data_IF_332782980664
#
_entry.id   IF_332782980664
#
_cell.length_a   1.000
_cell.length_b   1.000
_cell.length_c   1.000
_cell.angle_alpha   90.00
_cell.angle_beta   90.00
_cell.angle_gamma   90.00
#
_symmetry.space_group_name_H-M   'P 1'
#
loop_
_entity.id
_entity.type
_entity.pdbx_description
1 polymer ?
#
# COMPACT_ATOMS: atom_id res chain seq x y z
N UNK A 1 -2.58 -20.34 -4.45
CA UNK A 1 -3.15 -20.66 -2.57
C UNK A 1 -3.29 -19.47 -1.89
N UNK A 2 -4.48 -20.04 -1.06
CA UNK A 2 -5.34 -18.91 -0.58
C UNK A 2 -4.75 -18.51 1.03
N UNK A 3 -3.47 -17.58 1.04
CA UNK A 3 -3.14 -17.20 1.96
C UNK A 3 -4.32 -16.91 2.97
N UNK A 4 -4.76 -17.78 3.61
CA UNK A 4 -4.89 -17.00 5.21
C UNK A 4 -4.68 -16.08 6.24
N UNK A 5 -5.16 -14.58 6.01
CA UNK A 5 -4.24 -13.95 7.62
C UNK A 5 -4.79 -14.33 8.65
N UNK A 6 -4.00 -15.22 9.41
CA UNK A 6 -4.76 -14.97 10.75
C UNK A 6 -5.36 -13.90 11.40
N UNK A 7 -6.80 -14.09 11.69
CA UNK A 7 -7.68 -13.59 12.06
C UNK A 7 -7.41 -13.22 13.39
N UNK A 8 -6.56 -12.52 14.07
CA UNK A 8 -6.59 -11.44 15.67
C UNK A 8 -7.40 -10.46 15.54
N UNK A 9 -8.43 -10.27 15.53
CA UNK A 9 -9.29 -9.15 15.07
C UNK A 9 -8.29 -7.61 15.83
N UNK A 10 -7.30 -8.05 16.47
CA UNK A 10 -6.30 -7.00 16.85
C UNK A 10 -5.47 -6.58 16.11
N UNK A 11 -4.92 -7.23 15.36
CA UNK A 11 -4.11 -7.29 14.27
C UNK A 11 -4.76 -6.95 13.17
N UNK A 12 -5.49 -7.44 12.52
CA UNK A 12 -6.48 -6.40 11.81
C UNK A 12 -6.55 -4.58 11.82
N UNK A 13 -7.02 -4.23 13.31
CA UNK A 13 -7.40 -3.70 13.53
C UNK A 13 -6.09 -2.38 13.40
N UNK A 14 -5.01 -3.08 14.14
CA UNK A 14 -3.72 -2.24 14.67
C UNK A 14 -3.53 -2.10 12.58
N UNK A 15 -3.44 -3.05 11.85
CA UNK A 15 -2.96 -3.09 10.51
C UNK A 15 -3.39 -1.73 9.57
N UNK A 16 -4.99 -1.76 9.83
CA UNK A 16 -6.40 -1.19 9.46
C UNK A 16 -5.42 0.49 9.82
N UNK A 17 -5.05 0.85 11.33
CA UNK A 17 -5.10 1.85 11.81
C UNK A 17 -4.03 2.62 11.27
N UNK A 18 -3.01 1.81 10.85
CA UNK A 18 -1.44 2.48 10.21
C UNK A 18 -1.92 2.46 8.53
N UNK A 19 -2.26 2.25 8.03
CA UNK A 19 -2.92 2.39 6.63
C UNK A 19 -3.73 4.21 6.73
N UNK A 20 -4.87 3.53 7.30
CA UNK A 20 -5.23 4.47 8.16
C UNK A 20 -4.31 6.15 7.81
N UNK A 21 -3.53 6.00 9.15
CA UNK A 21 -2.09 7.07 8.85
C UNK A 21 -1.52 7.27 8.23
N UNK A 22 -1.14 6.56 7.41
CA UNK A 22 0.09 6.60 6.45
C UNK A 22 -1.17 7.48 5.25
N UNK A 23 -2.32 7.01 4.82
CA UNK A 23 -3.20 7.90 4.01
C UNK A 23 -2.84 9.29 4.22
N UNK A 24 -3.11 9.35 5.93
CA UNK A 24 -3.07 10.80 6.38
C UNK A 24 -2.48 11.61 6.36
N UNK A 25 -1.38 11.17 6.26
CA UNK A 25 -0.22 11.83 6.41
C UNK A 25 0.53 12.14 4.54
N UNK A 26 -0.07 11.49 4.17
CA UNK A 26 0.00 11.33 2.32
C UNK A 26 -0.27 12.14 1.98
N UNK A 27 -1.97 13.04 2.60
CA UNK A 27 -2.58 14.05 2.48
C UNK A 27 -2.11 15.28 2.67
N UNK A 28 -0.96 15.29 3.74
CA UNK A 28 -0.35 16.85 4.56
C UNK A 28 0.88 16.47 3.01
N UNK A 29 1.62 15.62 3.29
CA UNK A 29 3.45 15.26 3.07
C UNK A 29 3.04 15.69 1.58
N UNK A 30 2.36 14.92 0.58
CA UNK A 30 2.43 14.60 -0.94
C UNK A 30 3.48 13.33 -0.87
N UNK A 31 3.67 12.69 0.16
CA UNK A 31 4.70 11.77 0.07
C UNK A 31 4.09 10.34 0.07
N UNK A 32 4.72 9.41 -0.89
CA UNK A 32 4.22 7.75 -0.90
C UNK A 32 4.88 7.37 0.42
N UNK A 33 3.88 6.61 1.19
CA UNK A 33 4.33 5.70 2.66
C UNK A 33 4.30 4.16 2.39
N UNK A 34 4.97 3.59 2.54
CA UNK A 34 4.57 1.90 2.37
C UNK A 34 5.25 1.23 3.24
N UNK A 35 5.09 -0.24 3.55
CA UNK A 35 5.76 -1.21 4.39
C UNK A 35 5.23 -2.65 3.56
N UNK A 36 5.97 -3.61 4.74
CA UNK A 36 5.63 -4.97 4.45
C UNK A 36 5.05 -5.21 5.82
N UNK A 37 4.04 -6.56 5.48
CA UNK A 37 3.57 -6.88 6.69
C UNK A 37 3.50 -8.61 6.74
N UNK A 38 4.33 -8.73 8.15
CA UNK A 38 5.16 -10.52 7.49
C UNK A 38 4.09 -10.99 8.78
N UNK A 39 4.44 -11.97 8.98
CA UNK A 39 3.92 -13.30 9.85
C UNK A 39 5.07 -14.13 10.31
N UNK A 40 5.29 -14.42 12.01
CA UNK A 40 5.98 -15.20 12.34
C UNK A 40 5.79 -16.72 12.22
N UNK A 41 6.51 -17.11 12.78
CA UNK A 41 6.50 -19.02 12.94
C UNK A 41 4.96 -19.56 14.38
N UNK A 42 5.17 -18.04 14.78
CA UNK A 42 3.51 -18.19 15.82
C UNK A 42 2.27 -17.76 14.84
N UNK A 43 2.63 -17.58 13.85
CA UNK A 43 1.56 -16.81 12.79
C UNK A 43 1.21 -15.63 13.38
N UNK A 44 1.97 -14.87 14.06
CA UNK A 44 1.90 -13.16 14.67
C UNK A 44 1.91 -12.38 13.56
N UNK A 45 1.47 -11.30 13.21
CA UNK A 45 1.61 -10.49 12.42
C UNK A 45 1.59 -9.22 12.88
N UNK A 46 3.18 -8.70 11.90
CA UNK A 46 4.15 -7.13 12.49
C UNK A 46 3.81 -6.38 11.10
N UNK A 47 3.56 -5.18 11.23
CA UNK A 47 4.26 -4.42 10.41
C UNK A 47 5.81 -4.21 10.37
N UNK A 48 6.46 -4.16 9.28
CA UNK A 48 7.53 -3.58 9.42
C UNK A 48 8.22 -2.19 9.17
N UNK A 49 9.00 -1.78 8.65
CA UNK A 49 9.95 -0.54 9.33
C UNK A 49 8.79 0.50 7.87
N UNK A 50 8.41 1.52 8.00
CA UNK A 50 7.68 2.38 7.22
C UNK A 50 8.24 3.34 6.39
N UNK A 51 8.35 3.40 5.19
CA UNK A 51 9.36 4.22 4.76
C UNK A 51 8.52 5.06 3.77
N UNK A 52 9.08 6.35 3.42
CA UNK A 52 8.87 7.53 3.03
C UNK A 52 9.55 7.95 1.89
N UNK A 53 8.48 8.41 0.51
CA UNK A 53 9.14 8.89 -0.48
C UNK A 53 9.73 10.44 -0.19
N UNK A 54 10.20 11.04 -0.92
CA UNK A 54 10.24 12.60 -1.45
C UNK A 54 9.08 12.95 -1.83
N UNK A 55 8.66 14.60 -1.11
CA UNK A 55 7.45 15.00 -1.80
C UNK A 55 7.15 14.38 -3.30
N UNK A 56 6.14 14.57 -4.08
CA UNK A 56 5.75 14.19 -5.00
C UNK A 56 5.83 15.30 -6.25
N UNK A 57 6.47 15.12 -7.50
CA UNK A 57 6.32 16.54 -8.08
C UNK A 57 4.97 16.68 -8.64
N UNK A 58 5.62 18.16 -9.78
CA UNK A 58 4.08 18.63 -10.23
C UNK A 58 3.39 17.50 -11.23
N UNK A 59 4.12 16.93 -11.41
CA UNK A 59 3.15 15.85 -11.78
C UNK A 59 2.25 14.35 -10.96
N UNK A 60 2.90 14.88 -9.86
CA UNK A 60 1.99 13.71 -8.55
C UNK A 60 2.83 12.50 -8.84
N UNK A 61 4.35 12.29 -9.27
CA UNK A 61 4.78 11.53 -9.36
C UNK A 61 6.11 11.30 -8.32
N UNK A 62 5.90 9.85 -7.79
CA UNK A 62 7.05 9.94 -6.87
C UNK A 62 7.59 8.48 -6.42
N UNK A 63 9.12 8.52 -6.01
CA UNK A 63 9.07 6.94 -6.51
C UNK A 63 10.48 6.31 -4.80
N UNK A 64 9.81 5.17 -4.31
CA UNK A 64 10.80 4.93 -3.03
C UNK A 64 10.80 3.69 -3.09
N UNK A 65 12.09 3.03 -2.73
CA UNK A 65 11.98 1.02 -2.24
C UNK A 65 11.96 1.25 -1.19
N UNK A 66 11.10 0.34 -0.83
CA UNK A 66 10.07 -0.40 0.27
C UNK A 66 11.21 -1.80 0.54
N UNK A 67 12.21 -1.86 1.59
CA UNK A 67 12.94 -3.30 1.77
C UNK A 67 11.86 -4.34 2.39
N UNK A 68 12.35 -5.59 1.59
CA UNK A 68 11.68 -6.85 2.26
C UNK A 68 12.30 -7.33 2.87
N UNK A 69 12.19 -7.35 4.01
CA UNK A 69 13.44 -7.55 5.64
C UNK A 69 12.90 -9.43 5.82
N UNK A 70 13.22 -10.10 5.31
CA UNK A 70 12.67 -11.86 5.17
C UNK A 70 13.60 -12.78 6.45
N UNK A 71 13.40 -12.90 7.40
CA UNK A 71 14.56 -13.58 8.33
C UNK A 71 14.41 -15.49 7.95
N UNK A 72 14.41 -15.41 6.65
CA UNK A 72 14.15 -16.63 5.97
C UNK A 72 15.31 -17.78 6.36
N UNK A 73 16.03 -17.98 7.13
CA UNK A 73 17.06 -19.14 7.12
C UNK A 73 16.23 -20.62 6.86
N UNK A 74 17.21 -20.33 5.43
CA UNK A 74 17.56 -21.80 5.17
C UNK A 74 17.11 -23.40 5.62
N UNK A 75 17.57 -23.27 7.12
CA UNK A 75 17.54 -23.79 8.05
C UNK A 75 16.96 -24.17 9.64
N UNK A 76 15.79 -22.74 9.34
CA UNK A 76 14.95 -22.81 10.67
C UNK A 76 13.66 -23.80 10.47
N UNK A 77 13.34 -24.34 11.10
CA UNK A 77 11.78 -24.99 11.38
C UNK A 77 11.21 -23.24 11.35
N UNK A 78 9.96 -23.77 10.27
CA UNK A 78 9.14 -22.69 10.08
C UNK A 78 8.34 -22.16 11.23
N UNK A 79 8.10 -23.41 12.62
CA UNK A 79 7.36 -22.88 13.82
C UNK A 79 8.12 -22.26 14.60
N UNK A 80 9.83 -21.64 14.58
CA UNK A 80 10.50 -21.10 14.96
C UNK A 80 9.69 -19.29 15.08
N UNK A 81 9.93 -18.55 15.96
CA UNK A 81 9.06 -17.23 16.62
C UNK A 81 9.86 -16.39 15.70
N UNK A 82 11.33 -16.94 15.69
CA UNK A 82 12.28 -15.89 14.75
C UNK A 82 12.34 -16.11 12.91
N UNK A 83 11.49 -17.05 12.57
CA UNK A 83 11.17 -17.03 10.75
C UNK A 83 10.24 -15.89 10.80
N UNK A 84 10.24 -14.91 10.53
CA UNK A 84 9.49 -14.30 9.28
C UNK A 84 9.56 -14.07 8.11
N UNK A 85 8.43 -13.79 7.02
CA UNK A 85 8.07 -14.31 5.56
C UNK A 85 7.22 -12.84 5.26
N UNK A 86 6.83 -12.16 4.69
CA UNK A 86 6.23 -11.02 3.79
C UNK A 86 4.87 -11.81 3.50
N UNK A 87 3.70 -11.04 4.15
CA UNK A 87 2.66 -11.60 3.76
C UNK A 87 1.57 -10.63 3.05
N UNK A 88 2.07 -9.81 3.15
CA UNK A 88 1.45 -8.11 2.03
C UNK A 88 2.43 -7.22 1.74
N UNK A 89 2.32 -6.24 0.86
CA UNK A 89 2.81 -5.04 0.48
C UNK A 89 1.63 -3.86 0.79
N UNK A 90 2.29 -3.16 1.50
CA UNK A 90 0.90 -1.46 1.34
C UNK A 90 2.07 -0.27 1.14
N UNK A 91 1.51 0.40 0.54
CA UNK A 91 1.62 1.58 -0.22
C UNK A 91 0.43 2.63 -0.18
N UNK A 92 1.07 4.18 -0.71
CA UNK A 92 -0.34 5.19 -0.42
C UNK A 92 0.43 5.95 -1.93
N UNK A 93 -0.55 6.04 -2.33
CA UNK A 93 -0.34 7.49 -3.28
C UNK A 93 -0.84 8.99 -2.65
N UNK A 94 -0.29 9.84 -3.16
CA UNK A 94 -0.67 11.34 -2.68
C UNK A 94 -1.79 11.47 -3.97
N UNK A 95 -2.93 12.12 -3.53
CA UNK A 95 -4.14 13.07 -3.65
C UNK A 95 -3.48 13.89 -4.64
N UNK A 96 -4.09 14.48 -6.12
CA UNK A 96 -3.29 15.24 -6.87
C UNK A 96 -3.66 16.68 -6.59
N UNK A 97 -4.50 16.82 -5.11
CA UNK A 97 -4.62 18.23 -4.81
C UNK A 97 -3.56 19.20 -5.27
N UNK A 98 -1.96 18.88 -5.37
CA UNK A 98 -0.93 19.32 -5.34
C UNK A 98 -0.61 19.68 -6.86
N UNK A 99 -1.01 18.27 -7.62
CA UNK A 99 -0.94 18.64 -9.09
C UNK A 99 -1.28 19.73 -9.92
N UNK A 100 -0.89 19.91 -11.50
CA UNK A 100 -1.67 20.75 -12.41
C UNK A 100 -2.89 20.22 -12.27
N UNK A 101 -4.05 20.94 -12.24
CA UNK A 101 -5.62 20.66 -12.64
C UNK A 101 -5.66 20.33 -14.19
N UNK A 102 -4.96 19.96 -15.05
CA UNK A 102 -5.07 19.14 -16.21
C UNK A 102 -4.38 18.06 -15.98
N UNK A 103 -4.05 18.01 -15.07
CA UNK A 103 -3.04 16.33 -14.36
C UNK A 103 -4.14 16.02 -13.74
N UNK A 104 -4.21 14.25 -14.53
CA UNK A 104 -4.97 12.91 -14.19
C UNK A 104 -3.95 12.14 -14.36
N UNK A 105 -4.71 10.80 -13.11
CA UNK A 105 -3.98 9.70 -13.28
C UNK A 105 -5.35 8.86 -12.61
N UNK A 106 -5.15 7.77 -13.12
CA UNK A 106 -6.76 6.17 -12.69
C UNK A 106 -5.65 6.28 -11.07
N UNK A 107 -6.68 6.43 -10.14
CA UNK A 107 -6.41 5.67 -9.01
C UNK A 107 -6.21 4.44 -8.94
N UNK A 108 -5.60 3.93 -8.06
CA UNK A 108 -4.85 2.78 -7.32
C UNK A 108 -4.08 2.50 -8.08
N UNK A 109 -3.28 0.81 -8.16
CA UNK A 109 -1.76 0.69 -8.95
C UNK A 109 -1.70 1.30 -10.15
N UNK A 110 -0.47 2.14 -10.01
CA UNK A 110 0.19 2.63 -11.27
C UNK A 110 0.93 1.74 -12.26
N UNK A 111 0.99 1.89 -13.65
CA UNK A 111 2.06 0.92 -14.19
C UNK A 111 3.30 0.45 -13.83
N UNK A 112 4.16 1.60 -13.24
CA UNK A 112 5.12 1.19 -12.65
C UNK A 112 5.13 0.43 -11.06
N UNK A 113 4.17 0.42 -10.35
CA UNK A 113 3.54 -0.52 -9.28
C UNK A 113 3.86 -2.20 -10.09
N UNK A 114 3.05 -2.04 -11.26
CA UNK A 114 2.73 -3.20 -11.75
C UNK A 114 3.74 -3.88 -12.25
N UNK A 115 4.73 -3.30 -12.53
CA UNK A 115 6.03 -3.73 -13.10
C UNK A 115 6.92 -4.00 -11.65
N UNK A 116 6.98 -3.33 -10.56
CA UNK A 116 7.84 -3.45 -10.07
C UNK A 116 7.56 -3.99 -8.50
N UNK A 117 6.29 -4.30 -8.44
CA UNK A 117 5.68 -4.83 -6.91
C UNK A 117 5.71 -6.25 -6.84
N UNK A 118 6.22 -6.75 -5.67
CA UNK A 118 6.21 -8.44 -5.77
C UNK A 118 5.15 -9.38 -6.41
N UNK A 119 5.58 -10.15 -6.93
CA UNK A 119 4.43 -11.31 -7.34
C UNK A 119 3.76 -12.18 -6.61
N UNK A 120 4.48 -12.42 -5.88
CA UNK A 120 3.94 -14.09 -5.13
C UNK A 120 3.83 -13.29 -3.66
N UNK A 121 3.01 -11.92 -3.08
CA UNK A 121 2.13 -11.34 -2.30
C UNK A 121 1.27 -10.38 -2.55
N UNK A 122 0.01 -10.36 -2.04
CA UNK A 122 -0.84 -9.33 -2.19
C UNK A 122 -0.33 -7.61 -2.15
N UNK A 123 -0.77 -6.91 -2.80
CA UNK A 123 0.08 -5.26 -2.98
C UNK A 123 -1.28 -4.90 -2.61
N UNK A 124 -1.45 -3.78 -1.53
CA UNK A 124 -2.72 -3.04 -1.09
C UNK A 124 -1.85 -1.46 -1.48
N UNK A 125 -3.04 -0.83 -2.30
CA UNK A 125 -2.83 0.62 -2.33
C UNK A 125 -3.41 1.82 -2.28
N UNK A 126 -3.08 2.46 -1.03
CA UNK A 126 -4.31 3.54 -0.29
C UNK A 126 -4.16 5.03 -1.02
N UNK A 127 -5.64 4.79 -2.36
CA UNK A 127 -5.52 5.95 -3.00
C UNK A 127 -7.00 6.89 -3.13
N UNK A 128 -7.16 7.92 -3.67
CA UNK A 128 -8.57 8.53 -3.58
C UNK A 128 -9.49 7.63 -4.62
N UNK A 129 -10.78 7.76 -3.61
CA UNK A 129 -11.77 7.35 -4.33
C UNK A 129 -12.03 7.56 -5.57
N UNK A 130 -12.39 5.97 -6.79
CA UNK A 130 -12.93 6.57 -7.88
C UNK A 130 -14.15 6.59 -7.84
N UNK A 131 -15.14 6.71 -6.58
CA UNK A 131 -16.53 7.55 -6.56
C UNK A 131 -16.64 8.67 -6.85
N UNK A 132 -15.36 9.49 -6.44
CA UNK A 132 -15.81 10.88 -6.56
C UNK A 132 -15.18 11.55 -7.73
N UNK A 133 -15.35 11.06 -8.88
CA UNK A 133 -15.08 11.76 -9.87
C UNK A 133 -16.57 11.91 -10.78
N UNK A 134 -16.67 13.40 -10.39
CA UNK A 134 -18.00 14.37 -10.71
C UNK A 134 -18.40 13.95 -12.35
N UNK A 135 -19.38 13.86 -12.56
CA UNK A 135 -19.57 14.19 -14.14
C UNK A 135 -18.59 13.42 -14.96
N UNK A 136 -17.65 12.03 -14.67
CA UNK A 136 -17.01 11.86 -15.84
C UNK A 136 -15.78 12.56 -16.25
N UNK A 137 -15.55 13.56 -15.22
CA UNK A 137 -14.49 14.71 -15.05
C UNK A 137 -13.68 14.10 -13.94
N UNK A 138 -12.43 14.10 -14.20
CA UNK A 138 -11.20 13.03 -13.64
C UNK A 138 -10.65 13.89 -12.38
N UNK A 139 -11.68 14.99 -11.88
CA UNK A 139 -11.47 15.83 -10.76
C UNK A 139 -11.23 15.76 -9.24
N UNK A 140 -11.44 14.62 -8.78
CA UNK A 140 -11.38 13.91 -7.70
C UNK A 140 -10.21 14.13 -6.71
N UNK A 141 -9.18 13.96 -7.47
CA UNK A 141 -7.70 13.18 -6.87
C UNK A 141 -7.69 15.07 -6.34
N UNK A 142 -8.14 16.11 -6.97
CA UNK A 142 -7.97 17.51 -6.90
C UNK A 142 -8.27 18.10 -5.37
N UNK A 143 -9.51 17.59 -5.17
CA UNK A 143 -10.31 18.39 -3.84
C UNK A 143 -9.63 17.75 -2.75
N UNK A 144 -9.57 18.81 -1.90
CA UNK A 144 -8.66 18.88 -0.12
C UNK A 144 -9.70 17.73 0.64
N UNK A 145 -9.29 17.49 1.25
CA UNK A 145 -10.18 16.26 2.27
C UNK A 145 -10.44 15.08 1.25
N UNK A 146 -10.47 14.73 0.50
CA UNK A 146 -10.93 13.55 -0.54
C UNK A 146 -10.77 12.72 -0.02
N UNK A 147 -11.85 11.76 0.22
CA UNK A 147 -11.83 10.30 0.22
C UNK A 147 -10.70 9.59 -0.03
N UNK A 148 -10.04 8.54 1.06
CA UNK A 148 -9.26 7.35 0.40
C UNK A 148 -10.13 6.23 0.17
N UNK A 149 -9.72 4.94 -0.52
CA UNK A 149 -10.29 3.88 -0.69
C UNK A 149 -8.84 2.29 -0.89
N UNK A 150 -8.64 1.42 -0.23
CA UNK A 150 -7.37 0.39 -0.71
C UNK A 150 -8.10 0.07 -1.90
N UNK A 151 -7.46 -0.23 -2.59
CA UNK A 151 -7.31 -1.26 -3.98
C UNK A 151 -5.83 -2.81 -3.61
N UNK A 152 -6.59 -3.60 -4.05
CA UNK A 152 -5.99 -4.73 -3.82
C UNK A 152 -5.42 -5.11 -5.18
N UNK A 153 -4.36 -5.78 -5.20
CA UNK A 153 -3.77 -6.55 -6.71
C UNK A 153 -2.78 -7.69 -5.88
N UNK A 154 -2.83 -8.60 -6.70
CA UNK A 154 -1.94 -10.04 -6.65
C UNK A 154 -1.14 -10.05 -7.79
N UNK A 155 -0.01 -10.20 -7.57
CA UNK A 155 1.10 -10.04 -8.94
C UNK A 155 0.82 -10.21 -10.38
N UNK A 156 -0.33 -10.85 -10.49
CA UNK A 156 -1.11 -11.46 -11.71
C UNK A 156 -1.91 -10.68 -12.68
N UNK A 157 -1.64 -9.08 -12.37
CA UNK A 157 -1.89 -7.77 -13.04
C UNK A 157 -3.59 -7.69 -13.07
N UNK A 158 -4.29 -8.22 -12.26
CA UNK A 158 -5.34 -8.02 -12.18
C UNK A 158 -6.32 -7.65 -11.05
N UNK A 159 -7.05 -6.30 -11.30
CA UNK A 159 -7.60 -5.86 -9.70
C UNK A 159 -8.18 -7.48 -9.20
N UNK A 160 -8.23 -7.60 -7.56
CA UNK A 160 -8.88 -8.42 -6.65
C UNK A 160 -10.12 -7.52 -6.73
N UNK A 161 -11.39 -7.79 -7.12
CA UNK A 161 -12.56 -7.59 -6.82
C UNK A 161 -12.80 -8.12 -5.67
#
# INVERSE_FOLDING_TARGET
MNILFPTSLDAMSQFKSMMDRCWGETKITTKEYGFYVYLNGNSNMTIGEIYESEPTNAQGEASFNIERNESIFYRCDPRSPSFTFAVAQFHTHPPLTHASPSYWRMPGPSGIDMGNLPDDIPCLVYDYDRNELEDGKLYGGHKPNIPGTIYTYNGTRRPIN
#
